data_IF_954836141415
#
_entry.id   IF_954836141415
#
_cell.length_a   1.000
_cell.length_b   1.000
_cell.length_c   1.000
_cell.angle_alpha   90.00
_cell.angle_beta   90.00
_cell.angle_gamma   90.00
#
_symmetry.space_group_name_H-M   'P 1'
#
loop_
_entity.id
_entity.type
_entity.pdbx_description
1 polymer ?
#
# COMPACT_ATOMS: atom_id res chain seq x y z
N UNK A 1 45.19 -24.51 12.61
CA UNK A 1 43.87 -24.35 13.12
C UNK A 1 43.13 -22.91 12.90
N UNK A 2 42.52 -22.86 11.55
CA UNK A 2 42.04 -21.31 11.17
C UNK A 2 41.05 -21.00 12.33
N UNK A 3 40.11 -21.57 13.39
CA UNK A 3 39.61 -21.20 14.25
C UNK A 3 37.99 -20.91 13.69
N UNK A 4 38.04 -21.19 12.73
CA UNK A 4 36.41 -21.19 11.48
C UNK A 4 35.19 -21.69 12.59
N UNK A 5 34.30 -20.93 13.28
CA UNK A 5 33.30 -21.16 14.09
C UNK A 5 32.08 -22.16 12.77
N UNK A 6 31.76 -23.22 13.22
CA UNK A 6 31.26 -23.88 12.89
C UNK A 6 29.31 -23.88 13.54
N UNK A 7 28.50 -24.00 12.95
CA UNK A 7 27.28 -25.01 13.58
C UNK A 7 27.81 -25.71 14.43
N UNK A 8 26.81 -25.33 15.72
CA UNK A 8 26.73 -26.46 16.51
C UNK A 8 25.69 -27.74 16.18
N UNK A 9 25.68 -29.07 16.73
CA UNK A 9 25.75 -30.13 15.92
C UNK A 9 24.05 -29.95 16.38
N UNK A 10 23.30 -30.56 15.40
CA UNK A 10 21.81 -30.43 15.16
C UNK A 10 21.42 -31.77 15.75
N UNK A 11 20.87 -31.73 16.64
CA UNK A 11 20.05 -33.28 17.23
C UNK A 11 19.28 -33.63 15.66
N UNK A 12 18.89 -34.81 15.35
CA UNK A 12 18.32 -35.27 14.52
C UNK A 12 17.20 -35.79 15.03
N UNK A 13 16.29 -35.49 14.55
CA UNK A 13 14.24 -35.55 15.20
C UNK A 13 13.49 -34.85 14.42
N UNK A 14 11.99 -34.86 14.73
CA UNK A 14 11.00 -34.22 14.43
C UNK A 14 10.68 -32.94 16.28
N UNK A 15 10.46 -31.87 15.75
CA UNK A 15 10.14 -31.09 16.38
C UNK A 15 9.48 -31.36 17.50
N UNK A 16 9.55 -31.70 18.82
CA UNK A 16 8.95 -31.68 19.66
C UNK A 16 7.23 -31.71 19.63
N UNK A 17 6.67 -31.65 20.35
CA UNK A 17 5.10 -31.18 20.74
C UNK A 17 5.30 -30.11 21.64
N UNK A 18 5.12 -29.21 21.75
CA UNK A 18 5.52 -27.87 22.62
C UNK A 18 3.85 -27.19 22.74
N UNK A 19 3.55 -26.94 24.13
CA UNK A 19 2.20 -26.34 24.39
C UNK A 19 3.13 -25.28 25.50
N UNK A 20 2.44 -23.83 24.34
CA UNK A 20 3.09 -22.36 24.87
C UNK A 20 2.96 -22.34 26.43
N UNK A 21 3.77 -22.21 27.48
CA UNK A 21 3.31 -21.83 28.44
C UNK A 21 3.69 -19.69 28.71
N UNK A 22 2.23 -19.12 28.51
CA UNK A 22 1.68 -17.79 28.19
C UNK A 22 1.85 -17.13 29.42
N UNK A 23 1.67 -18.21 31.09
CA UNK A 23 1.45 -18.11 32.21
C UNK A 23 2.52 -16.42 32.72
N UNK A 24 3.64 -16.84 32.41
CA UNK A 24 4.82 -15.96 32.34
C UNK A 24 5.57 -15.46 32.00
N UNK A 25 4.48 -14.61 30.42
CA UNK A 25 4.96 -13.44 29.41
C UNK A 25 3.55 -12.72 29.74
N UNK A 26 3.88 -11.19 29.86
CA UNK A 26 3.62 -9.93 30.10
C UNK A 26 2.67 -10.11 28.75
N UNK A 27 1.42 -10.34 29.43
CA UNK A 27 0.06 -10.45 28.25
C UNK A 27 0.44 -9.15 27.07
N UNK A 28 0.87 -8.17 27.75
CA UNK A 28 0.46 -6.63 26.97
C UNK A 28 1.09 -7.24 25.92
N UNK A 29 3.06 -7.46 26.60
CA UNK A 29 3.85 -7.43 25.57
C UNK A 29 3.20 -8.74 24.00
N UNK A 30 2.96 -9.65 24.91
CA UNK A 30 2.61 -10.88 24.00
C UNK A 30 1.58 -10.14 23.31
N UNK A 31 0.47 -9.49 23.28
CA UNK A 31 -0.70 -9.29 22.48
C UNK A 31 -0.09 -8.64 21.09
N UNK A 32 0.81 -7.12 21.38
CA UNK A 32 1.29 -6.02 20.88
C UNK A 32 2.37 -6.56 20.06
N UNK A 33 3.39 -7.37 20.21
CA UNK A 33 4.38 -8.63 19.18
C UNK A 33 3.38 -9.06 18.31
N UNK A 34 2.55 -10.62 18.57
CA UNK A 34 1.77 -11.11 18.05
C UNK A 34 0.99 -10.73 16.75
N UNK A 35 0.48 -9.24 17.14
CA UNK A 35 -0.70 -8.87 16.62
C UNK A 35 0.31 -7.58 15.54
N UNK A 36 1.55 -7.13 15.77
CA UNK A 36 2.44 -6.95 15.40
C UNK A 36 3.06 -7.31 13.78
N UNK A 37 3.40 -8.70 14.08
CA UNK A 37 3.78 -9.71 13.62
C UNK A 37 2.77 -10.34 12.33
N UNK A 38 1.77 -10.35 13.19
CA UNK A 38 0.56 -10.77 12.13
C UNK A 38 0.28 -9.94 11.17
N UNK A 39 -0.06 -8.61 11.39
CA UNK A 39 -0.35 -7.40 10.13
C UNK A 39 0.70 -7.55 8.99
N UNK A 40 2.44 -7.98 9.63
CA UNK A 40 3.34 -8.01 8.76
C UNK A 40 3.66 -9.04 7.95
N UNK A 41 3.20 -10.36 8.49
CA UNK A 41 2.59 -11.54 7.88
C UNK A 41 1.99 -11.61 6.64
N UNK A 42 0.79 -10.80 7.14
CA UNK A 42 -0.62 -10.61 6.25
C UNK A 42 -0.19 -9.69 5.31
N UNK A 43 0.40 -8.52 5.55
CA UNK A 43 0.70 -7.68 4.06
C UNK A 43 1.49 -8.01 3.46
N UNK A 44 2.96 -8.94 3.95
CA UNK A 44 4.01 -9.40 2.56
C UNK A 44 3.40 -10.54 2.00
N UNK A 45 2.81 -11.52 2.72
CA UNK A 45 1.89 -12.89 1.83
C UNK A 45 1.09 -12.33 1.14
N UNK A 46 0.08 -11.58 1.08
CA UNK A 46 -0.96 -11.37 0.24
C UNK A 46 -0.59 -9.97 -0.96
N UNK A 47 0.55 -9.29 -0.39
CA UNK A 47 1.30 -8.68 -1.29
C UNK A 47 1.91 -9.30 -2.51
N UNK A 48 3.17 -10.45 -1.99
CA UNK A 48 3.57 -11.25 -2.88
C UNK A 48 2.54 -12.33 -3.94
N UNK A 49 1.87 -12.48 -3.28
CA UNK A 49 0.57 -13.79 -3.42
C UNK A 49 -0.17 -13.13 -4.73
N UNK A 50 -1.02 -11.90 -4.31
CA UNK A 50 -1.64 -10.97 -5.35
C UNK A 50 -0.55 -10.22 -6.36
N UNK A 51 0.95 -9.93 -6.54
CA UNK A 51 1.43 -10.14 -7.42
C UNK A 51 1.88 -11.35 -8.85
N UNK A 52 1.90 -12.33 -8.18
CA UNK A 52 1.82 -13.56 -9.22
C UNK A 52 0.65 -13.93 -9.50
N UNK A 53 -0.37 -13.85 -8.82
CA UNK A 53 -1.50 -14.35 -9.41
C UNK A 53 -1.94 -13.46 -10.23
N UNK A 54 -1.90 -11.93 -10.57
CA UNK A 54 -1.89 -11.34 -11.62
C UNK A 54 -1.01 -11.43 -12.53
N UNK A 55 0.26 -11.23 -12.46
CA UNK A 55 1.32 -12.14 -13.85
C UNK A 55 1.00 -13.11 -14.14
N UNK A 56 0.24 -13.89 -13.79
CA UNK A 56 -0.34 -15.35 -14.26
C UNK A 56 -1.63 -15.33 -14.28
N UNK A 57 -2.46 -14.15 -14.28
CA UNK A 57 -3.42 -14.32 -14.70
C UNK A 57 -4.85 -15.19 -13.77
N UNK A 58 -4.93 -14.75 -12.60
CA UNK A 58 -5.65 -15.77 -12.26
C UNK A 58 -6.01 -14.90 -10.50
N UNK A 59 -6.89 -15.40 -10.58
CA UNK A 59 -7.91 -14.65 -9.03
C UNK A 59 -7.44 -15.21 -7.64
N UNK A 60 -7.39 -14.63 -6.98
CA UNK A 60 -7.14 -15.30 -5.51
C UNK A 60 -8.14 -14.76 -4.28
N UNK A 61 -8.69 -15.60 -3.54
CA UNK A 61 -9.31 -15.29 -2.10
C UNK A 61 -8.75 -15.13 -1.18
N UNK A 62 -8.20 -13.62 -0.42
CA UNK A 62 -7.54 -13.31 0.38
C UNK A 62 -7.56 -13.85 1.48
N UNK A 63 -8.91 -14.15 1.84
CA UNK A 63 -9.91 -14.78 3.49
C UNK A 63 -9.09 -16.45 3.17
N UNK A 64 -9.04 -16.74 2.09
CA UNK A 64 -8.90 -17.79 2.19
C UNK A 64 -7.65 -18.26 2.53
N UNK A 65 -7.01 -17.80 1.86
CA UNK A 65 -5.07 -17.64 2.19
C UNK A 65 -4.35 -17.07 3.53
N UNK A 66 -5.26 -15.77 3.97
CA UNK A 66 -5.20 -15.62 5.52
C UNK A 66 -5.68 -16.84 6.20
N UNK A 67 -6.87 -17.49 6.15
CA UNK A 67 -6.94 -18.26 7.03
C UNK A 67 -5.92 -19.90 7.05
N UNK A 68 -5.39 -20.09 5.69
CA UNK A 68 -4.39 -21.07 5.56
C UNK A 68 -3.24 -20.79 6.16
N UNK A 69 -2.85 -19.35 6.16
CA UNK A 69 -1.75 -19.16 6.44
C UNK A 69 -1.68 -18.93 8.29
N UNK A 70 -3.24 -18.76 8.65
CA UNK A 70 -3.31 -18.29 10.23
C UNK A 70 -3.32 -20.24 10.76
N UNK A 71 -3.86 -21.00 10.11
CA UNK A 71 -3.82 -22.20 10.29
C UNK A 71 -2.12 -23.21 10.65
N UNK A 72 -1.44 -22.65 9.62
CA UNK A 72 -0.05 -23.05 9.36
C UNK A 72 0.30 -22.71 10.77
N UNK A 73 0.21 -21.81 11.03
CA UNK A 73 1.00 -20.71 11.87
C UNK A 73 0.45 -21.36 13.39
N UNK A 74 -0.28 -21.32 13.55
CA UNK A 74 -1.50 -22.01 14.86
C UNK A 74 -0.11 -23.46 14.94
N UNK A 75 -0.53 -24.68 14.14
CA UNK A 75 0.06 -25.66 14.02
C UNK A 75 1.66 -25.38 14.29
N UNK A 76 2.38 -24.50 13.65
CA UNK A 76 3.99 -24.08 13.94
C UNK A 76 4.23 -23.70 15.66
N UNK A 77 2.73 -23.21 16.44
CA UNK A 77 3.36 -22.41 17.74
C UNK A 77 3.18 -24.01 18.14
N UNK A 78 2.36 -24.81 18.11
CA UNK A 78 2.83 -26.48 18.59
C UNK A 78 4.39 -27.05 18.52
N UNK A 79 4.53 -26.99 17.33
CA UNK A 79 6.04 -27.14 17.07
C UNK A 79 7.06 -26.65 17.48
N UNK A 80 6.86 -25.14 18.66
CA UNK A 80 7.92 -24.38 18.67
C UNK A 80 8.77 -24.03 17.65
N UNK A 81 8.10 -23.99 16.41
CA UNK A 81 8.65 -22.96 15.39
C UNK A 81 8.66 -21.97 15.67
N UNK A 82 9.24 -20.60 14.56
CA UNK A 82 9.15 -19.60 14.22
C UNK A 82 8.00 -19.12 13.58
N UNK A 83 7.00 -17.85 13.43
CA UNK A 83 5.79 -17.70 12.53
C UNK A 83 6.63 -18.06 10.84
N UNK A 84 5.44 -18.57 10.37
CA UNK A 84 5.93 -18.63 8.87
C UNK A 84 5.24 -17.32 8.30
N UNK A 85 6.05 -17.37 6.99
CA UNK A 85 5.26 -16.18 6.12
C UNK A 85 5.64 -16.61 4.25
N UNK A 86 4.87 -15.97 3.49
CA UNK A 86 5.27 -15.84 2.73
C UNK A 86 6.44 -15.60 1.90
N UNK A 87 7.17 -15.64 0.91
CA UNK A 87 8.66 -15.37 1.00
C UNK A 87 8.35 -14.71 -1.45
N UNK A 88 8.33 -13.89 -1.00
CA UNK A 88 8.75 -13.00 -3.01
C UNK A 88 9.49 -14.03 -3.77
N UNK A 89 10.79 -14.15 -2.48
CA UNK A 89 11.72 -14.89 -3.87
C UNK A 89 12.06 -16.23 -4.17
N UNK A 90 11.02 -16.84 -3.02
CA UNK A 90 11.15 -18.46 -3.14
C UNK A 90 9.49 -19.08 -4.10
N UNK A 91 8.88 -18.03 -4.18
CA UNK A 91 7.87 -18.12 -4.80
C UNK A 91 8.54 -17.24 -6.78
N UNK A 92 9.30 -16.50 -6.54
CA UNK A 92 9.93 -16.22 -8.22
C UNK A 92 10.80 -17.17 -8.52
N UNK A 93 11.38 -18.08 -7.47
CA UNK A 93 11.73 -19.30 -7.78
C UNK A 93 11.48 -20.52 -8.05
N UNK A 94 9.88 -20.46 -7.18
CA UNK A 94 9.04 -21.69 -8.55
C UNK A 94 8.63 -21.06 -9.57
N UNK A 95 8.29 -19.99 -9.76
CA UNK A 95 7.98 -19.99 -11.24
C UNK A 95 9.04 -19.94 -11.84
N UNK A 96 10.39 -19.67 -11.98
CA UNK A 96 11.47 -20.06 -12.65
C UNK A 96 12.15 -20.93 -12.84
N UNK A 97 11.27 -22.22 -12.01
CA UNK A 97 11.48 -23.50 -12.65
C UNK A 97 10.10 -23.87 -13.11
N UNK A 98 9.38 -22.73 -13.32
CA UNK A 98 8.09 -23.50 -13.82
C UNK A 98 7.01 -24.22 -12.86
N UNK A 99 6.85 -24.06 -11.81
CA UNK A 99 6.50 -25.07 -10.41
C UNK A 99 5.21 -24.34 -11.07
N UNK A 100 3.98 -25.34 -11.22
CA UNK A 100 2.77 -25.07 -11.22
C UNK A 100 1.39 -26.02 -10.74
N UNK A 101 2.33 -26.27 -9.39
CA UNK A 101 1.37 -27.47 -8.54
C UNK A 101 2.05 -26.58 -7.37
N UNK A 102 0.76 -27.41 -6.41
CA UNK A 102 1.18 -27.42 -5.06
C UNK A 102 2.21 -28.33 -4.49
N UNK A 103 2.19 -29.15 -5.11
CA UNK A 103 2.96 -30.47 -5.57
C UNK A 103 4.76 -30.17 -5.01
N UNK A 104 4.82 -29.21 -5.49
CA UNK A 104 6.97 -28.62 -5.68
C UNK A 104 6.98 -27.88 -3.74
N UNK A 105 5.51 -27.67 -3.01
CA UNK A 105 5.53 -27.37 -1.16
C UNK A 105 5.84 -28.51 -1.24
N UNK A 106 4.67 -29.82 -1.08
CA UNK A 106 5.10 -31.03 -0.72
C UNK A 106 6.33 -31.65 -1.04
N UNK A 107 6.93 -31.95 -1.73
CA UNK A 107 8.08 -32.36 -1.70
C UNK A 107 9.07 -31.81 -1.25
N UNK A 108 8.90 -30.50 -1.41
CA UNK A 108 9.75 -29.40 -0.31
C UNK A 108 9.86 -29.77 1.13
N UNK A 109 8.77 -30.21 1.61
CA UNK A 109 8.37 -30.46 3.03
C UNK A 109 8.86 -31.27 3.67
N UNK A 110 8.59 -32.78 2.49
CA UNK A 110 8.82 -33.87 2.71
C UNK A 110 10.16 -34.08 2.57
N UNK A 111 11.06 -33.51 1.61
CA UNK A 111 12.62 -33.52 1.67
C UNK A 111 13.37 -33.10 2.98
N UNK A 112 12.53 -31.86 3.96
CA UNK A 112 12.85 -31.08 4.56
C UNK A 112 12.63 -32.11 5.79
N UNK A 113 11.81 -32.89 5.99
CA UNK A 113 11.38 -34.21 6.83
C UNK A 113 12.92 -35.06 6.53
N UNK A 114 13.12 -35.80 5.07
CA UNK A 114 14.02 -36.66 5.18
C UNK A 114 15.25 -35.88 5.92
N UNK A 115 15.85 -34.39 6.07
CA UNK A 115 16.76 -33.98 6.04
C UNK A 115 17.06 -33.89 7.68
N UNK A 116 15.90 -33.38 8.10
CA UNK A 116 15.98 -33.35 9.73
C UNK A 116 15.85 -34.79 10.56
N UNK A 117 15.39 -35.94 9.37
CA UNK A 117 15.71 -36.79 10.30
C UNK A 117 17.24 -37.87 10.14
N UNK A 118 17.72 -37.85 8.69
CA UNK A 118 19.19 -38.25 8.45
C UNK A 118 19.54 -37.52 8.18
N UNK A 119 19.61 -36.34 8.07
CA UNK A 119 20.80 -35.18 7.41
C UNK A 119 21.46 -34.33 8.44
N UNK A 120 21.02 -34.31 9.61
CA UNK A 120 21.73 -33.04 10.22
C UNK A 120 23.00 -33.10 10.65
N UNK A 121 23.65 -34.08 10.79
CA UNK A 121 25.08 -34.45 11.37
C UNK A 121 26.21 -33.89 9.69
N UNK A 122 25.51 -33.33 8.69
CA UNK A 122 26.14 -32.82 8.14
C UNK A 122 25.52 -31.23 8.73
N UNK A 123 24.86 -30.72 8.87
CA UNK A 123 24.38 -29.17 9.24
C UNK A 123 25.78 -28.53 9.86
N UNK A 124 25.77 -29.46 11.29
CA UNK A 124 27.03 -29.26 12.06
C UNK A 124 28.17 -28.74 11.47
N UNK A 125 28.60 -29.38 10.23
CA UNK A 125 30.13 -29.39 9.24
C UNK A 125 29.91 -27.87 8.58
N UNK A 126 29.47 -26.97 8.73
CA UNK A 126 28.52 -25.96 7.60
C UNK A 126 29.65 -24.85 8.66
N UNK A 127 30.54 -24.32 7.94
CA UNK A 127 31.35 -22.98 8.89
C UNK A 127 30.21 -21.69 8.43
N UNK A 128 29.79 -20.91 10.06
CA UNK A 128 29.17 -20.26 9.93
C UNK A 128 29.61 -18.97 8.73
N UNK A 129 30.60 -18.32 8.29
CA UNK A 129 31.09 -17.26 7.09
C UNK A 129 30.13 -17.53 5.76
N UNK A 130 30.42 -19.53 5.64
CA UNK A 130 29.73 -19.86 4.37
C UNK A 130 27.81 -19.34 4.15
N UNK A 131 27.36 -19.61 5.34
CA UNK A 131 25.59 -19.28 5.59
C UNK A 131 25.64 -17.91 5.41
N UNK A 132 26.63 -16.76 6.51
CA UNK A 132 26.26 -15.61 6.06
C UNK A 132 26.81 -15.16 4.96
N UNK A 133 27.46 -16.03 4.17
CA UNK A 133 27.84 -15.37 2.21
C UNK A 133 26.65 -15.35 1.66
N UNK A 134 25.93 -17.08 2.26
CA UNK A 134 24.87 -17.26 1.31
C UNK A 134 23.47 -16.19 1.58
N UNK A 135 23.51 -15.83 3.11
CA UNK A 135 22.33 -14.71 3.34
C UNK A 135 22.40 -13.53 2.65
N UNK A 136 23.38 -12.99 2.62
CA UNK A 136 24.25 -12.05 2.21
C UNK A 136 24.33 -12.25 0.46
N UNK A 137 24.38 -12.18 0.22
CA UNK A 137 23.76 -12.82 -1.49
C UNK A 137 22.56 -13.35 -2.13
N UNK A 138 21.77 -13.74 -1.33
CA UNK A 138 20.41 -13.79 -1.23
C UNK A 138 19.56 -12.53 -0.56
N UNK A 139 20.17 -12.01 -0.11
CA UNK A 139 19.59 -10.49 -0.10
C UNK A 139 19.98 -9.33 -0.94
N UNK A 140 21.17 -9.49 -1.07
CA UNK A 140 21.06 -9.07 -2.62
C UNK A 140 20.62 -8.80 -3.76
N UNK A 141 20.58 -10.08 -3.75
CA UNK A 141 19.11 -10.29 -5.17
C UNK A 141 17.90 -10.39 -4.71
N UNK A 142 17.55 -10.05 -3.60
CA UNK A 142 16.08 -9.41 -2.99
C UNK A 142 15.89 -8.19 -3.23
N UNK A 143 17.51 -7.33 -3.42
CA UNK A 143 17.22 -6.10 -3.24
C UNK A 143 16.98 -5.41 -4.54
N UNK A 144 16.05 -4.58 -4.71
CA UNK A 144 14.81 -4.03 -6.01
C UNK A 144 15.50 -2.31 -5.99
N UNK A 145 16.95 -2.28 -6.28
CA UNK A 145 17.45 -1.16 -6.61
C UNK A 145 16.56 -0.47 -7.57
N UNK A 146 16.10 -1.36 -8.51
CA UNK A 146 15.83 -0.45 -9.44
C UNK A 146 13.88 0.29 -9.64
N UNK A 147 13.47 -0.41 -8.23
CA UNK A 147 12.24 0.24 -7.71
C UNK A 147 12.40 1.91 -7.23
N UNK A 148 13.37 1.63 -6.50
CA UNK A 148 13.83 3.27 -5.81
C UNK A 148 14.26 3.83 -7.13
N UNK A 149 14.74 3.60 -8.00
CA UNK A 149 14.99 4.26 -9.15
C UNK A 149 14.03 4.82 -10.22
N UNK A 150 13.17 3.92 -10.13
CA UNK A 150 11.83 4.24 -10.59
C UNK A 150 10.92 5.19 -9.97
N UNK A 151 10.70 4.87 -8.64
CA UNK A 151 9.72 5.67 -7.81
C UNK A 151 10.61 7.13 -7.91
N UNK A 152 11.82 7.46 -7.63
CA UNK A 152 12.31 8.79 -8.31
C UNK A 152 12.38 9.13 -9.25
N UNK A 153 11.81 8.61 -10.09
CA UNK A 153 11.79 9.20 -11.58
C UNK A 153 10.11 9.89 -11.64
N UNK A 154 9.21 8.67 -11.06
CA UNK A 154 7.71 8.91 -11.38
C UNK A 154 6.79 9.31 -10.36
N UNK A 155 7.33 9.34 -8.86
CA UNK A 155 6.80 10.12 -7.64
C UNK A 155 7.84 10.50 -6.84
N UNK A 156 8.11 11.89 -6.89
CA UNK A 156 9.09 12.27 -5.60
C UNK A 156 8.60 11.83 -4.02
N UNK A 157 6.89 12.03 -4.15
CA UNK A 157 6.48 11.76 -2.95
C UNK A 157 6.65 10.44 -2.54
N UNK A 158 6.19 9.68 -3.61
CA UNK A 158 6.39 8.07 -2.75
C UNK A 158 7.83 7.26 -2.57
N UNK A 159 9.23 8.23 -3.55
CA UNK A 159 10.29 7.72 -2.80
C UNK A 159 10.50 8.18 -1.45
N UNK A 160 9.97 9.70 -0.76
CA UNK A 160 10.23 10.31 0.12
C UNK A 160 9.26 9.31 1.52
N UNK A 161 8.79 8.82 1.27
CA UNK A 161 7.71 7.96 2.09
C UNK A 161 8.32 6.40 2.22
N UNK A 162 9.09 6.05 0.94
CA UNK A 162 10.05 5.01 0.82
C UNK A 162 11.29 4.94 1.58
N UNK A 163 11.69 6.25 1.60
CA UNK A 163 12.88 6.43 2.09
C UNK A 163 12.48 6.33 4.03
N UNK A 164 12.00 7.20 4.02
CA UNK A 164 11.35 7.31 5.44
C UNK A 164 10.77 5.77 6.65
N UNK A 165 10.53 4.75 5.44
CA UNK A 165 9.84 3.55 5.79
C UNK A 165 11.42 2.84 5.79
N UNK A 166 12.55 3.40 4.98
CA UNK A 166 13.38 2.29 4.66
C UNK A 166 13.96 2.65 6.09
N UNK A 167 14.56 3.98 6.34
CA UNK A 167 15.66 4.20 7.89
C UNK A 167 14.57 4.29 8.86
N UNK A 168 13.00 4.55 9.14
CA UNK A 168 12.62 3.56 10.05
C UNK A 168 12.46 2.27 10.24
N UNK A 169 12.82 1.55 9.33
CA UNK A 169 13.27 0.16 9.82
C UNK A 169 14.65 0.01 10.54
N UNK A 170 15.86 0.80 9.61
CA UNK A 170 17.05 0.70 10.09
C UNK A 170 17.29 1.27 11.60
N UNK A 171 16.47 2.16 12.02
CA UNK A 171 16.75 3.24 12.73
C UNK A 171 16.11 2.52 14.38
N UNK A 172 14.76 2.17 13.69
CA UNK A 172 13.62 2.12 14.86
C UNK A 172 13.38 0.54 15.05
N UNK A 173 13.79 -0.72 14.39
CA UNK A 173 13.10 -1.60 13.95
C UNK A 173 12.33 -1.92 12.88
N UNK A 174 11.88 -2.97 12.67
CA UNK A 174 11.22 -3.61 11.62
C UNK A 174 9.53 -3.47 11.67
N UNK A 175 9.15 -2.96 12.71
CA UNK A 175 7.72 -2.90 13.26
C UNK A 175 7.56 -1.06 13.61
N UNK A 176 8.12 -0.54 14.06
CA UNK A 176 8.41 1.02 13.95
C UNK A 176 8.25 1.49 12.47
N UNK A 177 9.16 0.84 11.49
CA UNK A 177 9.55 1.54 10.68
C UNK A 177 8.47 0.88 9.23
N UNK A 178 8.02 -0.30 9.43
CA UNK A 178 6.48 -0.81 8.69
C UNK A 178 5.51 0.57 9.17
N UNK A 179 5.47 1.02 10.84
CA UNK A 179 4.41 1.81 11.15
C UNK A 179 4.55 3.26 10.57
N UNK A 180 5.72 3.48 10.82
CA UNK A 180 5.92 4.65 9.85
C UNK A 180 5.51 4.59 8.23
N UNK A 181 5.80 3.64 7.25
CA UNK A 181 5.11 3.72 5.97
C UNK A 181 3.97 4.50 5.80
N UNK A 182 3.03 2.98 6.99
CA UNK A 182 1.61 2.97 6.77
C UNK A 182 1.24 4.51 7.19
N UNK A 183 1.76 5.06 7.87
CA UNK A 183 1.19 6.86 8.58
C UNK A 183 1.99 7.40 7.33
N UNK A 184 3.06 7.67 6.72
CA UNK A 184 2.83 8.78 6.43
C UNK A 184 2.35 8.03 4.46
N UNK A 185 1.97 7.19 4.33
CA UNK A 185 1.32 6.75 2.97
C UNK A 185 -0.27 7.01 3.16
N UNK A 186 -0.65 6.86 4.05
CA UNK A 186 -1.96 7.62 4.55
C UNK A 186 -2.10 9.00 4.56
N UNK A 187 -1.29 9.59 5.21
CA UNK A 187 -0.36 10.99 5.30
C UNK A 187 -0.83 11.69 4.04
N UNK A 188 -0.15 10.89 2.85
CA UNK A 188 -0.11 11.36 1.33
C UNK A 188 -1.74 11.16 0.62
N UNK A 189 -1.84 10.21 1.17
CA UNK A 189 -3.00 9.86 0.56
C UNK A 189 -4.46 10.54 0.47
N UNK A 190 -4.37 10.69 2.02
CA UNK A 190 -5.86 11.89 2.95
C UNK A 190 -5.17 13.20 2.03
N UNK A 191 -3.85 13.67 2.12
CA UNK A 191 -3.71 14.77 1.24
C UNK A 191 -3.85 15.19 -0.14
N UNK A 192 -3.46 13.96 -0.86
CA UNK A 192 -3.99 14.05 -2.29
C UNK A 192 -5.50 13.94 -2.88
N UNK A 193 -5.84 13.46 -2.17
CA UNK A 193 -7.66 13.78 -2.23
C UNK A 193 -8.31 14.75 -1.78
N UNK A 194 -7.28 15.43 -0.50
CA UNK A 194 -7.56 17.28 0.22
C UNK A 194 -7.05 17.95 -1.26
N UNK A 195 -6.61 17.40 -2.06
CA UNK A 195 -5.93 18.61 -3.38
C UNK A 195 -6.32 18.02 -4.56
N UNK A 196 -7.54 17.67 -5.10
CA UNK A 196 -7.82 17.67 -6.22
C UNK A 196 -7.64 18.33 -7.23
N UNK A 197 -7.60 17.62 -8.37
CA UNK A 197 -7.46 18.01 -10.35
C UNK A 197 -9.04 19.05 -9.80
N UNK A 198 -8.66 20.34 -10.51
CA UNK A 198 -9.87 21.23 -10.86
C UNK A 198 -9.27 22.34 -11.57
N UNK A 199 -10.19 23.06 -12.43
CA UNK A 199 -10.25 24.09 -13.09
C UNK A 199 -11.54 24.84 -13.57
N UNK A 200 -10.89 25.91 -13.84
CA UNK A 200 -12.10 26.69 -14.63
C UNK A 200 -12.14 26.62 -15.99
N UNK A 201 -13.25 26.14 -16.95
CA UNK A 201 -13.69 25.71 -18.03
C UNK A 201 -14.57 27.26 -18.69
N UNK A 202 -13.72 27.41 -19.91
CA UNK A 202 -14.13 28.38 -21.08
C UNK A 202 -14.46 27.45 -22.56
N UNK A 203 -15.26 28.27 -23.52
CA UNK A 203 -15.47 27.79 -24.52
C UNK A 203 -14.04 28.14 -25.79
N UNK A 204 -13.83 26.78 -26.46
CA UNK A 204 -13.13 27.38 -27.86
C UNK A 204 -14.10 27.58 -28.72
N UNK A 205 -13.76 28.56 -29.95
CA UNK A 205 -14.45 28.49 -31.16
C UNK A 205 -14.56 27.77 -31.97
N UNK A 206 -15.75 26.84 -32.35
CA UNK A 206 -16.02 25.94 -33.47
C UNK A 206 -16.06 24.44 -32.57
N UNK A 207 -15.84 24.25 -31.35
CA UNK A 207 -15.97 23.28 -30.46
C UNK A 207 -17.05 23.31 -29.39
N UNK A 208 -18.00 21.81 -29.14
CA UNK A 208 -19.07 22.32 -28.68
C UNK A 208 -18.84 21.84 -27.08
N UNK A 209 -17.76 20.90 -26.32
CA UNK A 209 -17.49 20.93 -25.13
C UNK A 209 -16.60 22.17 -24.25
N UNK A 210 -16.88 22.72 -23.36
CA UNK A 210 -16.11 23.22 -22.29
C UNK A 210 -14.21 22.88 -21.97
N UNK A 211 -13.48 23.07 -22.44
CA UNK A 211 -12.20 22.96 -21.57
C UNK A 211 -11.67 23.61 -21.33
N UNK A 212 -9.99 23.41 -19.95
CA UNK A 212 -9.97 24.23 -19.29
C UNK A 212 -9.12 25.19 -19.88
N UNK A 213 -9.63 26.58 -19.50
CA UNK A 213 -8.82 27.72 -19.55
C UNK A 213 -7.45 27.99 -19.87
N UNK A 214 -6.49 26.67 -19.41
CA UNK A 214 -5.16 26.71 -19.14
C UNK A 214 -4.88 25.91 -20.12
N UNK A 215 -5.35 25.09 -20.74
CA UNK A 215 -5.13 23.71 -21.56
C UNK A 215 -4.47 25.08 -23.29
N UNK A 216 -5.24 25.96 -23.58
CA UNK A 216 -4.82 26.84 -24.73
C UNK A 216 -5.01 28.29 -24.88
N UNK A 217 -4.56 29.11 -24.84
CA UNK A 217 -4.32 30.70 -25.72
C UNK A 217 -5.84 30.49 -26.55
N UNK A 218 -6.21 29.69 -27.01
CA UNK A 218 -8.06 29.71 -28.00
C UNK A 218 -8.86 29.31 -27.00
N UNK A 219 -8.79 29.45 -25.87
CA UNK A 219 -10.07 28.75 -24.69
C UNK A 219 -10.36 30.08 -23.86
N UNK A 220 -11.32 31.07 -24.46
CA UNK A 220 -11.97 31.67 -23.79
C UNK A 220 -13.49 31.83 -22.79
N UNK A 221 -13.08 32.81 -21.69
CA UNK A 221 -14.26 32.76 -20.62
C UNK A 221 -15.20 33.11 -21.53
N UNK A 222 -16.27 32.84 -20.84
CA UNK A 222 -17.76 33.34 -21.25
C UNK A 222 -17.96 34.80 -20.32
N UNK A 223 -18.21 35.50 -20.83
CA UNK A 223 -18.62 37.07 -20.19
C UNK A 223 -19.75 36.74 -19.38
N UNK A 224 -19.83 37.40 -18.22
CA UNK A 224 -20.41 37.58 -17.05
C UNK A 224 -20.80 35.37 -16.12
N UNK A 225 -20.24 34.95 -16.95
CA UNK A 225 -20.23 33.23 -16.57
C UNK A 225 -19.07 32.69 -16.25
N UNK A 226 -19.18 32.61 -14.29
CA UNK A 226 -18.12 31.37 -14.27
C UNK A 226 -18.35 30.18 -14.12
N UNK A 227 -17.60 28.97 -15.19
CA UNK A 227 -17.81 28.00 -14.84
C UNK A 227 -16.64 26.90 -14.11
N UNK A 228 -17.24 26.39 -13.24
CA UNK A 228 -15.37 25.69 -12.35
C UNK A 228 -15.86 24.17 -11.83
N UNK A 229 -15.13 23.65 -12.86
CA UNK A 229 -15.17 21.93 -12.94
C UNK A 229 -14.31 21.54 -11.43
N UNK A 230 -14.68 20.55 -10.46
CA UNK A 230 -14.22 20.14 -9.28
C UNK A 230 -14.28 18.15 -9.55
N UNK A 231 -12.95 17.75 -10.07
CA UNK A 231 -12.67 16.06 -10.40
C UNK A 231 -12.20 15.56 -9.25
N UNK A 232 -13.19 15.45 -8.28
CA UNK A 232 -12.91 14.61 -6.73
C UNK A 232 -14.42 14.52 -5.97
N UNK A 233 -14.47 13.09 -5.35
CA UNK A 233 -15.63 13.62 -3.69
C UNK A 233 -15.64 14.86 -3.22
N UNK A 234 -17.04 15.49 -2.99
CA UNK A 234 -16.89 16.27 -2.00
C UNK A 234 -16.60 16.30 -0.81
N UNK A 235 -15.62 16.22 0.24
CA UNK A 235 -16.10 16.64 1.43
C UNK A 235 -15.39 17.34 2.49
N UNK A 236 -15.40 17.25 4.30
CA UNK A 236 -15.28 18.33 4.65
C UNK A 236 -13.43 18.84 4.66
N UNK A 237 -12.64 17.98 4.50
CA UNK A 237 -11.03 18.41 3.83
C UNK A 237 -11.01 19.63 2.85
N UNK A 238 -11.80 19.23 1.95
CA UNK A 238 -12.15 19.93 -0.02
C UNK A 238 -13.04 20.84 -0.36
N UNK A 239 -13.93 21.10 0.68
CA UNK A 239 -15.17 22.12 0.06
C UNK A 239 -14.47 23.28 0.37
N UNK A 240 -13.82 23.73 1.49
CA UNK A 240 -13.08 25.02 1.55
C UNK A 240 -12.46 25.16 0.61
N UNK A 241 -11.93 24.60 0.07
CA UNK A 241 -11.10 25.02 -1.74
C UNK A 241 -11.98 25.27 -2.51
N UNK A 242 -12.66 24.61 -2.83
CA UNK A 242 -13.74 24.77 -4.01
C UNK A 242 -14.98 25.86 -3.27
N UNK A 243 -14.99 26.35 -2.56
CA UNK A 243 -15.65 28.07 -1.83
C UNK A 243 -14.79 29.22 -2.33
N UNK A 244 -13.61 28.61 -1.76
CA UNK A 244 -12.17 29.82 -2.01
C UNK A 244 -11.92 30.03 -3.68
N UNK A 245 -12.00 29.26 -3.99
CA UNK A 245 -11.61 29.25 -5.62
C UNK A 245 -12.96 29.62 -6.13
N UNK A 246 -14.09 29.21 -5.88
CA UNK A 246 -14.96 30.48 -6.78
C UNK A 246 -15.35 31.66 -6.16
N UNK A 247 -15.23 31.99 -4.85
CA UNK A 247 -15.60 33.32 -4.13
C UNK A 247 -14.25 34.32 -4.55
N UNK A 248 -13.07 33.57 -4.95
CA UNK A 248 -11.86 34.43 -5.47
C UNK A 248 -11.58 34.82 -6.91
N UNK A 249 -12.68 34.32 -7.76
CA UNK A 249 -12.68 34.27 -9.41
C UNK A 249 -14.19 34.99 -9.72
N UNK A 250 -14.92 35.05 -8.76
CA UNK A 250 -16.13 36.24 -9.24
C UNK A 250 -15.95 37.86 -9.52
N UNK A 251 -16.00 37.86 -10.15
CA UNK A 251 -15.87 39.53 -10.64
C UNK A 251 -16.86 40.61 -10.57
N UNK A 252 -16.86 41.91 -10.76
CA UNK A 252 -18.17 42.58 -10.59
C UNK A 252 -19.43 41.77 -11.60
N UNK A 253 -18.54 41.81 -12.88
CA UNK A 253 -19.57 41.45 -14.09
C UNK A 253 -20.20 40.47 -14.06
N UNK A 254 -19.53 39.54 -13.03
CA UNK A 254 -20.19 37.37 -12.68
C UNK A 254 -21.86 37.65 -12.81
N UNK A 255 -22.40 37.25 -14.03
CA UNK A 255 -23.61 36.91 -13.65
C UNK A 255 -24.20 35.56 -12.62
N UNK A 256 -23.69 34.66 -13.17
CA UNK A 256 -23.97 33.42 -13.10
C UNK A 256 -22.73 32.06 -12.70
N UNK A 257 -22.47 31.60 -11.83
CA UNK A 257 -21.52 30.47 -11.37
C UNK A 257 -22.03 28.81 -11.68
N UNK A 258 -21.37 28.33 -12.67
CA UNK A 258 -21.96 26.94 -13.07
C UNK A 258 -20.55 26.05 -12.71
N UNK A 259 -21.33 24.86 -11.75
CA UNK A 259 -20.64 23.90 -10.92
C UNK A 259 -20.61 22.78 -12.01
N UNK A 260 -19.71 22.45 -12.31
CA UNK A 260 -19.31 21.02 -12.99
C UNK A 260 -19.35 20.26 -12.22
N UNK A 261 -20.54 19.03 -11.71
CA UNK A 261 -20.32 18.77 -10.68
C UNK A 261 -20.50 16.98 -11.09
N UNK A 262 -19.90 16.69 -12.52
CA UNK A 262 -20.01 15.63 -13.20
C UNK A 262 -18.46 14.74 -12.57
N UNK A 263 -17.91 14.79 -11.94
CA UNK A 263 -17.19 14.07 -11.35
C UNK A 263 -16.86 13.67 -9.79
N UNK A 264 -18.32 14.06 -9.28
CA UNK A 264 -18.19 14.31 -7.93
C UNK A 264 -19.35 13.18 -7.82
N UNK A 265 -18.84 12.01 -7.41
CA UNK A 265 -19.21 10.72 -6.81
C UNK A 265 -20.14 10.60 -5.51
N UNK A 266 -19.88 11.38 -4.96
CA UNK A 266 -20.34 11.40 -3.27
C UNK A 266 -20.03 12.60 -2.59
N UNK A 267 -20.61 13.07 -1.64
CA UNK A 267 -20.80 14.43 -0.91
C UNK A 267 -20.96 14.31 0.69
N UNK A 268 -20.21 14.45 1.76
CA UNK A 268 -20.27 14.24 2.58
C UNK A 268 -21.86 15.79 3.47
N UNK A 269 -22.29 15.18 4.75
CA UNK A 269 -22.84 16.24 5.20
C UNK A 269 -21.99 17.77 5.40
N UNK A 270 -21.35 17.72 5.53
CA UNK A 270 -20.12 18.99 6.00
C UNK A 270 -20.02 19.47 5.13
N UNK A 271 -19.74 19.17 3.58
CA UNK A 271 -19.24 19.74 2.31
C UNK A 271 -20.85 20.09 1.91
N UNK A 272 -21.66 19.60 2.05
CA UNK A 272 -23.71 19.41 1.41
C UNK A 272 -23.99 21.12 2.30
N UNK A 273 -23.66 21.17 3.07
CA UNK A 273 -24.04 22.74 4.63
C UNK A 273 -22.92 23.14 4.02
N UNK A 274 -21.53 23.52 3.80
CA UNK A 274 -20.80 24.46 2.79
C UNK A 274 -20.99 24.80 1.41
N UNK A 275 -22.12 23.93 0.93
CA UNK A 275 -22.36 24.17 -0.55
C UNK A 275 -23.19 25.46 -0.12
N UNK A 276 -24.12 24.87 0.43
CA UNK A 276 -25.78 25.39 0.22
C UNK A 276 -25.81 26.75 1.25
N UNK A 277 -24.07 27.19 1.77
CA UNK A 277 -24.11 28.20 2.66
C UNK A 277 -23.30 29.11 1.06
N UNK A 278 -22.93 28.74 -0.03
CA UNK A 278 -22.09 29.59 -0.93
C UNK A 278 -23.51 29.42 -1.94
N UNK A 279 -24.22 28.32 -1.86
CA UNK A 279 -25.34 28.67 -2.45
C UNK A 279 -26.45 30.45 -2.41
N UNK A 280 -26.71 30.33 -0.66
CA UNK A 280 -27.16 31.38 -0.20
C UNK A 280 -26.70 32.61 -0.43
N UNK A 281 -24.96 32.64 -0.34
CA UNK A 281 -24.04 33.78 -0.71
C UNK A 281 -24.04 34.04 -2.06
N UNK A 282 -24.12 33.38 -2.85
CA UNK A 282 -24.29 33.48 -4.40
C UNK A 282 -25.91 34.15 -4.55
N UNK A 283 -26.94 33.95 -3.91
CA UNK A 283 -28.00 34.28 -4.62
C UNK A 283 -28.54 35.76 -3.61
N UNK A 284 -27.78 35.71 -2.51
CA UNK A 284 -27.74 37.31 -2.07
C UNK A 284 -27.08 38.50 -2.70
N UNK A 285 -26.02 38.25 -3.62
CA UNK A 285 -25.30 38.72 -4.21
C UNK A 285 -26.40 39.21 -5.61
N UNK A 286 -27.33 38.49 -5.86
CA UNK A 286 -27.87 38.16 -7.21
C UNK A 286 -27.02 37.96 -8.45
N UNK A 287 -26.48 36.34 -7.76
CA UNK A 287 -25.32 35.82 -8.99
C UNK A 287 -26.17 34.22 -9.16
N UNK A 288 -26.96 33.93 -10.77
CA UNK A 288 -27.34 32.47 -10.65
C UNK A 288 -26.47 31.15 -10.18
N UNK A 289 -26.64 30.55 -9.97
CA UNK A 289 -26.10 29.52 -9.04
C UNK A 289 -26.63 28.20 -10.12
N UNK A 290 -25.94 27.25 -10.75
CA UNK A 290 -26.26 26.06 -11.33
C UNK A 290 -25.08 25.14 -11.30
N UNK A 291 -25.80 23.39 -10.54
CA UNK A 291 -24.58 22.49 -11.04
C UNK A 291 -25.11 21.20 -11.98
N UNK A 292 -24.27 21.17 -12.82
CA UNK A 292 -24.42 20.24 -13.62
C UNK A 292 -23.87 18.98 -13.19
N UNK A 293 -25.14 18.24 -13.28
CA UNK A 293 -24.69 16.64 -13.03
C UNK A 293 -24.57 15.60 -14.19
N UNK A 294 -23.90 15.43 -14.74
CA UNK A 294 -23.92 14.37 -16.00
C UNK A 294 -24.77 13.26 -15.62
N UNK A 295 -25.71 12.69 -16.54
CA UNK A 295 -26.43 11.42 -16.29
C UNK A 295 -25.30 10.67 -16.49
#
# INVERSE_FOLDING_TARGET
EWGIQTLSAVEPGLPQFVIPDIRMLPMKEVVTISLSVAVVIMAETLLAENNFAQKNGYRMNDNQEIFAFSMGNFLAAFTGCCPINGSVSRTAMGEQYQSKTQLTGIIAGLSMLVLLLCGTGFIGYLPIPMLTAIVISALLGATEFELAARLLKVSRTEFFIFLGAFFGVLMLGTINGVLIGIILSFTEMIIRTAKPSRCFLGIQPGHRHFRDLKESHQIHAIEGVLIYRFSSNLFFANVQMLKRDIEDNIKEDTKAVILDASAIGSMDITAADQLEMLYQGLKKRGILSLIHISE
#
